data_IF_774515934919
#
_entry.id   IF_774515934919
#
_cell.length_a   1.000
_cell.length_b   1.000
_cell.length_c   1.000
_cell.angle_alpha   90.00
_cell.angle_beta   90.00
_cell.angle_gamma   90.00
#
_symmetry.space_group_name_H-M   'P 1'
#
loop_
_entity.id
_entity.type
_entity.pdbx_description
1 polymer ?
#
# COMPACT_ATOMS: atom_id res chain seq x y z
N UNK A 1 8.11 -5.67 -20.43
CA UNK A 1 8.06 -6.24 -19.06
C UNK A 1 7.44 -5.43 -17.89
N UNK A 2 6.56 -4.92 -17.99
CA UNK A 2 5.69 -4.49 -16.86
C UNK A 2 6.32 -4.49 -15.42
N UNK A 3 6.96 -3.87 -14.58
CA UNK A 3 7.11 -3.42 -13.23
C UNK A 3 6.17 -4.15 -12.77
N UNK A 4 5.90 -4.85 -11.45
CA UNK A 4 5.28 -4.39 -10.08
C UNK A 4 4.42 -2.69 -9.73
N UNK A 5 5.33 -1.78 -10.05
CA UNK A 5 5.28 -0.67 -9.65
C UNK A 5 4.20 -0.08 -10.77
N UNK A 6 4.18 -0.14 -12.14
CA UNK A 6 3.21 -0.19 -12.97
C UNK A 6 2.08 -0.79 -13.48
N UNK A 7 2.34 -1.83 -12.73
CA UNK A 7 0.84 -2.89 -12.51
C UNK A 7 0.19 -2.40 -11.39
N UNK A 8 0.69 -1.96 -10.09
CA UNK A 8 -0.05 -1.64 -9.18
C UNK A 8 -0.69 0.11 -9.63
N UNK A 9 -0.13 0.86 -10.45
CA UNK A 9 -0.06 2.13 -10.70
C UNK A 9 -1.79 1.74 -11.85
N UNK A 10 -1.70 0.84 -12.27
CA UNK A 10 -2.68 0.41 -13.41
C UNK A 10 -4.02 0.48 -12.82
N UNK A 11 -3.88 -0.90 -12.04
CA UNK A 11 -5.04 -1.52 -11.27
C UNK A 11 -6.00 -0.43 -10.36
N UNK A 12 -4.98 0.97 -10.10
CA UNK A 12 -5.29 1.92 -9.27
C UNK A 12 -6.30 2.94 -10.48
N UNK A 13 -5.32 3.15 -11.49
CA UNK A 13 -5.41 4.27 -11.82
C UNK A 13 -7.29 3.73 -13.33
N UNK A 14 -7.13 2.59 -13.55
CA UNK A 14 -8.29 1.88 -13.85
C UNK A 14 -9.80 1.93 -12.93
N UNK A 15 -9.60 2.37 -11.81
CA UNK A 15 -10.38 2.59 -10.84
C UNK A 15 -11.05 0.86 -10.22
N UNK A 16 -10.45 0.20 -10.72
CA UNK A 16 -10.18 -1.28 -10.13
C UNK A 16 -10.11 -1.99 -8.92
N UNK A 17 -9.22 -0.93 -8.47
CA UNK A 17 -8.89 -1.18 -7.06
C UNK A 17 -8.79 -0.13 -6.37
N UNK A 18 -8.49 -0.06 -4.87
CA UNK A 18 -8.24 0.77 -4.37
C UNK A 18 -6.85 1.09 -3.73
N UNK A 19 -5.80 1.52 -3.36
CA UNK A 19 -4.41 1.56 -2.93
C UNK A 19 -3.80 0.67 -2.12
N UNK A 20 -4.85 -0.08 -1.55
CA UNK A 20 -4.25 -0.87 -0.69
C UNK A 20 -4.54 -1.96 -1.60
N UNK A 21 -5.32 -2.02 -2.51
CA UNK A 21 -5.96 -3.62 -2.74
C UNK A 21 -4.76 -3.76 -4.21
N UNK A 22 -4.55 -2.73 -4.73
CA UNK A 22 -3.68 -2.28 -6.04
C UNK A 22 -2.32 -2.84 -5.77
N UNK A 23 -1.93 -2.91 -4.16
CA UNK A 23 -0.36 -3.67 -3.92
C UNK A 23 -0.76 -4.83 -3.76
N UNK A 24 -1.71 -5.15 -2.65
CA UNK A 24 -2.54 -6.51 -2.54
C UNK A 24 -1.96 -7.60 -3.40
N UNK A 25 -2.64 -7.41 -4.87
CA UNK A 25 -3.09 -8.00 -5.97
C UNK A 25 -2.02 -7.68 -6.78
N UNK A 26 -1.12 -6.82 -6.66
CA UNK A 26 0.20 -6.70 -7.51
C UNK A 26 0.99 -7.65 -6.87
N UNK A 27 1.10 -8.33 -5.82
CA UNK A 27 1.95 -8.78 -5.00
C UNK A 27 1.46 -10.01 -4.22
N UNK A 28 0.40 -10.65 -4.68
CA UNK A 28 -0.33 -12.16 -4.10
C UNK A 28 0.53 -12.88 -4.17
N UNK A 29 1.51 -13.49 -4.67
CA UNK A 29 2.02 -14.55 -5.17
C UNK A 29 3.62 -14.37 -3.89
N UNK A 30 3.49 -13.55 -2.96
CA UNK A 30 4.42 -13.15 -2.27
C UNK A 30 3.69 -13.85 -1.35
N UNK A 31 2.30 -13.74 -1.17
CA UNK A 31 1.54 -13.80 0.24
C UNK A 31 0.52 -15.22 0.74
N UNK A 32 0.94 -16.26 -0.41
CA UNK A 32 0.31 -17.58 -0.59
C UNK A 32 -1.31 -17.49 -0.56
N UNK A 33 -2.09 -16.40 -0.77
CA UNK A 33 -3.26 -16.22 -0.95
C UNK A 33 -3.49 -16.10 -2.74
N UNK A 34 -4.61 -16.56 -3.16
CA UNK A 34 -5.32 -16.33 -4.24
C UNK A 34 -5.21 -14.90 -4.36
N UNK A 35 -5.85 -14.37 -5.65
CA UNK A 35 -5.89 -12.92 -5.53
C UNK A 35 -6.86 -12.26 -5.50
N UNK A 36 -8.54 -13.54 -5.25
CA UNK A 36 -9.58 -12.47 -4.77
C UNK A 36 -9.54 -12.47 -3.31
N UNK A 37 -9.11 -13.30 -2.65
CA UNK A 37 -9.28 -13.68 -0.75
C UNK A 37 -8.41 -11.93 -0.54
N UNK A 38 -6.77 -12.10 -1.27
CA UNK A 38 -6.13 -11.00 -0.78
C UNK A 38 -6.82 -9.42 -0.92
N UNK A 39 -7.52 -9.46 -2.67
CA UNK A 39 -8.28 -8.30 -2.66
C UNK A 39 -9.31 -7.96 -1.67
N UNK A 40 -10.25 -8.92 -1.26
CA UNK A 40 -11.25 -8.53 -0.17
C UNK A 40 -10.71 -8.45 1.04
N UNK A 41 -9.93 -8.97 1.39
CA UNK A 41 -8.75 -8.24 2.85
C UNK A 41 -8.40 -6.45 2.35
N UNK A 42 -8.06 -5.84 1.26
CA UNK A 42 -7.85 -5.14 1.01
C UNK A 42 -9.51 -3.67 1.31
N UNK A 43 -10.55 -4.48 1.42
CA UNK A 43 -11.88 -3.25 0.89
C UNK A 43 -12.08 -2.24 1.83
N UNK A 44 -11.77 -2.59 2.95
CA UNK A 44 -12.05 -1.68 4.53
C UNK A 44 -10.59 -0.45 4.16
N UNK A 45 -9.83 -0.22 3.50
CA UNK A 45 -8.49 0.38 3.39
C UNK A 45 -8.36 1.79 2.44
N UNK A 46 -9.53 1.87 1.79
CA UNK A 46 -9.51 3.19 0.84
C UNK A 46 -9.61 3.79 1.70
N UNK A 47 -9.06 5.48 1.11
CA UNK A 47 -9.47 6.79 1.60
C UNK A 47 -8.54 6.98 2.96
N UNK A 48 -7.84 6.45 3.23
CA UNK A 48 -6.88 6.27 4.82
C UNK A 48 -7.82 5.55 5.54
N UNK A 49 -8.30 4.56 5.16
CA UNK A 49 -9.41 3.49 5.57
C UNK A 49 -10.94 5.06 6.39
N UNK A 50 -11.18 5.50 5.19
CA UNK A 50 -12.64 6.07 4.99
C UNK A 50 -12.82 7.37 5.47
N UNK A 51 -12.25 7.77 6.70
CA UNK A 51 -12.51 9.18 6.99
C UNK A 51 -11.07 10.24 6.28
N UNK A 52 -10.08 9.97 5.30
CA UNK A 52 -8.93 10.65 5.28
C UNK A 52 -7.73 10.70 6.10
N UNK A 53 -8.29 10.00 7.65
CA UNK A 53 -7.39 10.61 8.53
C UNK A 53 -6.23 9.28 8.86
N UNK A 54 -7.00 8.47 8.19
CA UNK A 54 -5.24 7.04 8.67
C UNK A 54 -4.53 6.84 7.67
N UNK A 55 -3.39 5.93 7.44
CA UNK A 55 -2.28 5.69 7.00
C UNK A 55 -2.37 5.64 5.31
N UNK A 56 -1.80 5.97 4.63
CA UNK A 56 -1.60 5.54 2.82
C UNK A 56 -2.00 3.95 2.85
N UNK A 57 -3.18 3.90 1.88
CA UNK A 57 -3.27 2.48 1.99
C UNK A 57 -2.35 1.54 1.15
N UNK A 58 -1.76 2.33 0.27
CA UNK A 58 -0.38 1.57 -0.34
C UNK A 58 0.40 0.90 0.68
N UNK A 59 0.89 1.61 1.65
CA UNK A 59 1.34 1.33 2.93
C UNK A 59 1.23 -0.09 4.01
N UNK A 60 -0.40 0.32 3.54
CA UNK A 60 -1.10 -0.95 4.72
C UNK A 60 -0.75 -2.10 3.68
N UNK A 61 -0.85 -1.92 2.39
CA UNK A 61 -0.97 -3.35 1.52
C UNK A 61 0.41 -3.50 1.47
N UNK A 62 1.56 -3.12 1.78
CA UNK A 62 3.10 -3.24 1.75
C UNK A 62 2.91 -4.08 3.19
N UNK A 63 2.46 -3.63 4.00
CA UNK A 63 2.57 -3.99 5.91
C UNK A 63 1.78 -5.60 5.53
N UNK A 64 0.59 -5.67 5.02
CA UNK A 64 0.15 -7.01 4.80
C UNK A 64 0.47 -8.25 3.96
N UNK A 65 1.25 -8.05 3.10
CA UNK A 65 2.04 -8.50 2.08
C UNK A 65 3.58 -8.97 2.78
N UNK A 66 3.87 -7.74 3.74
CA UNK A 66 5.40 -8.31 4.15
C UNK A 66 4.94 -9.52 5.11
N UNK A 67 4.01 -8.99 5.99
CA UNK A 67 3.37 -9.90 7.52
C UNK A 67 3.14 -11.42 6.76
N UNK A 68 2.52 -11.51 5.88
CA UNK A 68 2.17 -12.71 5.22
C UNK A 68 3.66 -13.43 4.13
N UNK A 69 4.25 -12.46 3.54
CA UNK A 69 5.60 -13.36 3.59
C UNK A 69 6.60 -13.81 3.73
N UNK A 70 6.35 -12.91 5.64
CA UNK A 70 7.40 -13.65 6.18
C UNK A 70 7.69 -14.49 6.81
N UNK A 71 5.90 -14.46 7.75
CA UNK A 71 5.28 -15.12 8.64
C UNK A 71 5.90 -15.12 10.11
N UNK A 72 6.60 -14.09 10.06
CA UNK A 72 7.35 -13.53 11.63
C UNK A 72 7.12 -12.27 11.58
N UNK A 73 6.96 -12.03 12.84
CA UNK A 73 6.52 -10.50 13.56
C UNK A 73 7.58 -9.30 13.63
N UNK A 74 9.03 -10.13 13.95
CA UNK A 74 9.99 -9.04 14.71
C UNK A 74 10.69 -8.87 12.97
N UNK A 75 10.80 -9.50 11.93
CA UNK A 75 11.29 -9.11 10.84
C UNK A 75 10.43 -8.74 9.82
N UNK A 76 9.00 -8.71 9.82
CA UNK A 76 7.66 -8.05 9.37
C UNK A 76 7.57 -6.35 9.96
N UNK A 77 8.06 -6.32 11.61
CA UNK A 77 8.26 -4.80 12.28
C UNK A 77 9.09 -4.24 11.40
N UNK A 78 10.21 -4.74 11.66
CA UNK A 78 12.21 -3.95 11.23
C UNK A 78 11.79 -3.92 9.77
N UNK A 79 11.07 -4.86 9.09
CA UNK A 79 11.03 -4.89 7.09
C UNK A 79 10.30 -3.22 7.09
N UNK A 80 8.80 -3.24 8.13
CA UNK A 80 7.66 -2.87 7.73
C UNK A 80 8.65 -1.23 7.90
N UNK A 81 9.17 -0.66 8.82
CA UNK A 81 9.63 0.36 9.69
C UNK A 81 10.56 0.91 8.64
N UNK A 82 11.66 0.48 7.82
CA UNK A 82 12.33 0.58 7.20
C UNK A 82 11.79 1.28 5.83
N UNK A 83 10.44 0.64 5.17
CA UNK A 83 9.56 0.88 4.39
C UNK A 83 8.68 2.14 4.57
N UNK A 84 8.47 2.39 6.04
CA UNK A 84 7.61 3.49 6.90
C UNK A 84 8.71 4.63 6.70
N UNK A 85 9.81 4.38 7.14
CA UNK A 85 10.97 5.63 7.25
C UNK A 85 11.31 6.28 6.00
N UNK A 86 11.79 4.86 4.84
CA UNK A 86 12.29 5.47 3.27
C UNK A 86 10.45 6.62 2.88
N UNK A 87 9.45 5.93 2.50
CA UNK A 87 8.59 6.63 2.73
C UNK A 87 8.34 8.01 3.02
N UNK A 88 8.55 8.19 4.36
CA UNK A 88 8.49 9.59 4.94
C UNK A 88 9.26 10.00 4.70
N UNK A 89 10.86 10.20 3.94
CA UNK A 89 11.87 10.87 3.66
C UNK A 89 11.71 11.35 2.43
N UNK A 90 11.06 10.63 1.74
CA UNK A 90 10.49 10.52 0.21
C UNK A 90 9.21 11.74 0.07
N UNK A 91 8.53 11.43 0.71
CA UNK A 91 7.23 11.85 0.70
C UNK A 91 6.88 12.90 1.88
N UNK A 92 7.54 12.92 2.99
CA UNK A 92 7.80 14.17 3.74
C UNK A 92 6.41 13.15 4.93
N UNK A 93 5.72 12.64 4.33
CA UNK A 93 4.48 12.38 5.15
C UNK A 93 3.61 10.68 4.85
N UNK A 94 3.18 9.97 6.11
CA UNK A 94 2.40 8.90 5.74
C UNK A 94 0.96 8.85 5.53
N UNK A 95 0.51 9.89 6.10
CA UNK A 95 -1.27 10.14 6.29
C UNK A 95 -1.93 10.21 4.78
N UNK A 96 -2.68 9.38 4.35
CA UNK A 96 -3.20 9.53 3.05
C UNK A 96 -3.78 10.86 2.71
N UNK A 97 -4.19 11.94 3.43
CA UNK A 97 -4.98 13.03 2.99
C UNK A 97 -3.69 14.24 3.00
N UNK A 98 -2.87 14.33 3.70
CA UNK A 98 -1.43 15.24 3.55
C UNK A 98 -0.81 14.62 2.06
N UNK A 99 -0.73 13.50 1.46
CA UNK A 99 -0.51 12.91 0.30
C UNK A 99 -1.18 13.49 -0.47
N UNK A 100 -2.37 13.46 -1.12
CA UNK A 100 -3.02 13.86 -1.67
C UNK A 100 -3.36 15.81 -1.73
N UNK A 101 -4.00 16.00 -0.90
CA UNK A 101 -3.91 17.24 -0.38
C UNK A 101 -2.95 18.43 -0.19
N UNK A 102 -1.73 18.17 -0.29
CA UNK A 102 -0.71 18.78 0.50
C UNK A 102 0.27 19.40 -1.09
N UNK A 103 0.35 20.55 -0.85
CA UNK A 103 1.20 21.18 -1.91
C UNK A 103 2.79 20.86 -1.57
N UNK A 104 3.03 20.72 -0.46
CA UNK A 104 4.16 21.00 0.23
C UNK A 104 4.82 19.42 -0.03
N UNK A 105 4.45 18.62 0.09
CA UNK A 105 4.55 16.49 -0.21
C UNK A 105 4.71 15.64 -1.37
N UNK A 106 5.33 15.39 -1.45
CA UNK A 106 5.59 14.63 -2.86
C UNK A 106 4.40 13.52 -2.85
N UNK A 107 3.60 13.23 -3.81
CA UNK A 107 2.61 12.52 -3.17
C UNK A 107 2.63 11.19 -3.99
N UNK A 108 1.77 10.18 -3.23
CA UNK A 108 2.44 8.77 -2.94
C UNK A 108 2.35 8.43 -5.04
N UNK A 109 3.29 7.13 -5.26
CA UNK A 109 3.07 6.61 -6.38
C UNK A 109 1.63 6.00 -7.05
N UNK A 110 0.72 6.11 -6.01
CA UNK A 110 -0.61 5.15 -6.06
C UNK A 110 -1.56 5.98 -5.62
N UNK A 111 -1.35 7.14 -5.56
CA UNK A 111 -2.26 8.70 -5.58
C UNK A 111 -2.37 8.90 -6.76
#
# INVERSE_FOLDING_TARGET
METRKEIAAEKKRCGSHNCTQAVLCTYHDFTGMDEETIKNAGNAFAAGMGNMEGTCGALVGAGIVLGLATQDKAKSIKGMRMIMDKFKQRNGVTQCKLLVSGSAFIPCPLS
#
